data_IF_361353611750
#
_entry.id   IF_361353611750
#
_cell.length_a   1.000
_cell.length_b   1.000
_cell.length_c   1.000
_cell.angle_alpha   90.00
_cell.angle_beta   90.00
_cell.angle_gamma   90.00
#
_symmetry.space_group_name_H-M   'P 1'
#
loop_
_entity.id
_entity.type
_entity.pdbx_description
1 polymer ?
#
# COMPACT_ATOMS: atom_id res chain seq x y z
N UNK A 1 33.20 -1.72 -14.03
CA UNK A 1 32.82 -2.17 -12.45
C UNK A 1 31.82 -1.41 -12.74
N UNK A 2 30.37 -2.83 -12.58
CA UNK A 2 29.10 -2.44 -12.69
C UNK A 2 28.74 -1.90 -11.12
N UNK A 3 28.01 -1.05 -11.03
CA UNK A 3 27.48 0.18 -9.70
C UNK A 3 26.28 -1.22 -9.27
N UNK A 4 25.88 -1.78 -8.48
CA UNK A 4 25.02 -2.48 -7.74
C UNK A 4 23.88 -1.38 -7.52
N UNK A 5 22.84 -1.64 -8.48
CA UNK A 5 21.67 -0.78 -8.58
C UNK A 5 21.10 0.71 -8.05
N UNK A 6 21.30 1.68 -8.81
CA UNK A 6 20.52 2.74 -8.77
C UNK A 6 18.72 3.05 -9.42
N UNK A 7 18.48 2.01 -7.72
CA UNK A 7 17.21 2.66 -8.25
C UNK A 7 16.69 3.57 -7.54
N UNK A 8 15.11 4.57 -7.91
CA UNK A 8 14.82 5.62 -7.57
C UNK A 8 14.05 5.46 -6.53
N UNK A 9 13.25 4.63 -6.54
CA UNK A 9 11.92 4.66 -5.63
C UNK A 9 12.38 4.24 -3.88
N UNK A 10 11.92 5.15 -3.12
CA UNK A 10 12.47 5.53 -1.99
C UNK A 10 10.86 5.12 -1.13
N UNK A 11 9.84 5.59 -1.14
CA UNK A 11 8.84 5.43 -0.73
C UNK A 11 7.99 4.77 -1.04
N UNK A 12 7.61 3.89 -1.05
CA UNK A 12 6.54 2.63 -1.50
C UNK A 12 5.24 2.46 -0.71
N UNK A 13 3.98 2.94 -0.99
CA UNK A 13 2.41 2.95 -0.89
C UNK A 13 1.86 1.65 -1.12
N UNK A 14 0.89 1.15 -0.38
CA UNK A 14 0.48 0.37 -0.47
C UNK A 14 -1.32 0.68 -0.83
N UNK A 15 -1.96 0.21 -1.98
CA UNK A 15 -3.70 0.87 -1.50
C UNK A 15 -3.83 -0.53 -2.00
N UNK A 16 -4.78 -1.11 -0.98
CA UNK A 16 -5.92 -2.75 -1.52
C UNK A 16 -7.05 -2.47 -0.93
N UNK A 17 -7.65 -3.35 -1.64
CA UNK A 17 -9.17 -3.90 -1.11
C UNK A 17 -9.35 -5.30 -1.12
N UNK A 18 -10.28 -5.61 -0.46
CA UNK A 18 -10.71 -7.16 -0.01
C UNK A 18 -11.71 -7.12 0.05
N UNK A 19 -12.29 -8.44 -0.40
CA UNK A 19 -13.73 -8.96 0.02
C UNK A 19 -14.19 -9.18 1.66
N UNK A 20 -13.46 -9.13 1.82
CA UNK A 20 -13.34 -9.78 3.54
C UNK A 20 -13.26 -8.35 4.09
N UNK A 21 -14.40 -7.75 5.02
CA UNK A 21 -14.36 -6.68 6.08
C UNK A 21 -13.41 -6.13 7.15
N UNK A 22 -12.61 -7.29 7.48
CA UNK A 22 -11.72 -6.96 8.40
C UNK A 22 -10.49 -6.66 7.63
N UNK A 23 -9.85 -5.89 8.59
CA UNK A 23 -8.47 -5.22 8.57
C UNK A 23 -7.87 -6.06 8.08
N UNK A 24 -7.41 -7.15 8.73
CA UNK A 24 -6.25 -8.06 8.88
C UNK A 24 -6.13 -9.00 7.34
N UNK A 25 -7.13 -8.88 6.23
CA UNK A 25 -7.38 -9.77 5.41
C UNK A 25 -6.49 -9.47 4.18
N UNK A 26 -5.93 -7.98 4.43
CA UNK A 26 -4.62 -7.42 3.62
C UNK A 26 -3.17 -7.57 4.02
N UNK A 27 -3.21 -8.21 5.76
CA UNK A 27 -1.64 -8.55 5.95
C UNK A 27 -0.92 -9.15 5.47
N UNK A 28 -1.35 -10.44 4.59
CA UNK A 28 -0.53 -11.42 3.90
C UNK A 28 0.11 -10.30 2.58
N UNK A 29 -0.72 -9.05 1.88
CA UNK A 29 -0.28 -8.54 1.06
C UNK A 29 0.33 -7.57 1.49
N UNK A 30 0.62 -7.07 2.53
CA UNK A 30 1.31 -6.00 3.65
C UNK A 30 2.78 -6.80 3.79
N UNK A 31 2.55 -7.73 4.32
CA UNK A 31 3.95 -8.63 5.17
C UNK A 31 4.64 -8.93 3.46
N UNK A 32 4.27 -9.77 2.24
CA UNK A 32 4.61 -10.12 0.88
C UNK A 32 5.46 -8.60 0.23
N UNK A 33 4.67 -7.55 0.44
CA UNK A 33 5.27 -6.66 -0.12
C UNK A 33 6.70 -6.00 0.39
N UNK A 34 6.57 -6.17 2.22
CA UNK A 34 7.52 -5.81 2.78
C UNK A 34 9.04 -6.76 2.84
N UNK A 35 8.66 -7.82 2.53
CA UNK A 35 9.90 -8.56 2.01
C UNK A 35 10.88 -8.52 0.61
N UNK A 36 9.38 -7.83 -0.19
CA UNK A 36 10.41 -7.30 -1.27
C UNK A 36 11.23 -6.32 -0.84
N UNK A 37 10.66 -5.31 -0.10
CA UNK A 37 10.87 -3.96 0.15
C UNK A 37 12.43 -4.01 1.08
N UNK A 38 11.70 -4.94 1.78
CA UNK A 38 13.65 -5.66 2.37
C UNK A 38 15.08 -5.57 1.83
N UNK A 39 15.09 -6.08 0.32
CA UNK A 39 15.90 -6.29 -0.34
C UNK A 39 16.16 -4.82 -1.08
N UNK A 40 15.76 -3.51 -0.59
CA UNK A 40 16.34 -2.78 -1.38
C UNK A 40 16.48 -1.57 0.20
N UNK A 41 17.34 -1.16 0.68
CA UNK A 41 18.22 -0.68 1.82
C UNK A 41 17.31 0.99 1.88
N UNK A 42 17.55 1.77 0.38
CA UNK A 42 16.92 3.11 0.43
C UNK A 42 15.36 3.47 0.47
N UNK A 43 14.50 2.19 0.62
CA UNK A 43 13.38 1.98 0.92
C UNK A 43 12.53 1.80 2.00
N UNK A 44 11.41 2.54 1.88
CA UNK A 44 10.55 1.95 3.14
C UNK A 44 8.97 1.82 2.74
N UNK A 45 8.09 1.09 3.56
CA UNK A 45 6.76 1.01 3.23
C UNK A 45 5.96 2.40 3.65
N UNK A 46 5.70 3.17 3.09
CA UNK A 46 5.28 4.63 3.61
C UNK A 46 3.89 5.00 4.19
N UNK A 47 3.13 3.98 3.73
CA UNK A 47 1.59 4.39 3.73
C UNK A 47 1.14 2.84 3.14
N UNK A 48 0.01 2.33 3.90
CA UNK A 48 -0.74 1.46 3.33
C UNK A 48 -2.35 1.58 3.54
N UNK A 49 -3.18 1.93 2.29
CA UNK A 49 -4.93 2.05 2.65
C UNK A 49 -5.50 0.75 2.23
N UNK A 50 -6.27 0.52 3.30
CA UNK A 50 -7.13 -0.62 3.27
C UNK A 50 -8.89 -0.24 3.08
N UNK A 51 -9.20 -0.69 2.03
CA UNK A 51 -10.30 -0.77 1.76
C UNK A 51 -11.19 -1.97 2.07
N UNK A 52 -11.41 -2.49 3.07
CA UNK A 52 -11.64 -3.31 3.64
C UNK A 52 -13.76 -4.00 3.18
N UNK A 53 -13.44 -4.58 2.57
CA UNK A 53 -15.46 -4.77 2.12
C UNK A 53 -15.26 -4.41 0.64
N UNK A 54 -14.62 -3.75 0.26
CA UNK A 54 -14.29 -3.23 -1.36
C UNK A 54 -14.33 -4.16 -2.30
N UNK A 55 -15.62 -5.10 -2.19
CA UNK A 55 -15.04 -6.85 -2.91
C UNK A 55 -15.95 -6.28 -4.45
N UNK A 56 -16.57 -5.56 -4.98
CA UNK A 56 -16.99 -5.34 -6.25
C UNK A 56 -16.25 -3.41 -6.85
N UNK A 57 -16.70 -3.36 -8.48
CA UNK A 57 -16.59 -2.68 -9.02
C UNK A 57 -17.45 -1.45 -8.25
N UNK A 58 -16.33 -0.31 -7.71
CA UNK A 58 -17.24 1.00 -7.60
C UNK A 58 -17.30 0.89 -6.12
N UNK A 59 -17.35 -0.39 -5.46
CA UNK A 59 -17.86 -0.61 -4.02
C UNK A 59 -16.80 0.12 -3.19
N UNK A 60 -15.46 0.69 -3.66
CA UNK A 60 -15.08 1.65 -2.84
C UNK A 60 -15.40 3.16 -2.94
N UNK A 61 -16.08 3.67 -3.31
CA UNK A 61 -16.95 4.70 -3.56
C UNK A 61 -17.95 4.96 -2.30
N UNK A 62 -18.28 3.63 -1.61
CA UNK A 62 -19.62 3.87 -0.60
C UNK A 62 -18.52 3.76 0.68
N UNK A 63 -16.65 3.93 0.57
CA UNK A 63 -15.80 3.61 1.83
C UNK A 63 -14.94 5.88 1.75
N UNK A 64 -16.01 6.76 2.17
CA UNK A 64 -15.34 8.10 2.29
C UNK A 64 -14.20 8.20 2.96
N UNK A 65 -14.42 7.47 4.01
CA UNK A 65 -13.00 7.46 5.08
C UNK A 65 -11.70 6.92 4.45
N UNK A 66 -11.94 5.54 3.80
CA UNK A 66 -10.64 5.29 2.83
C UNK A 66 -10.14 5.80 1.57
N UNK A 67 -11.29 6.63 0.89
CA UNK A 67 -10.57 7.35 -0.21
C UNK A 67 -9.76 8.82 0.66
N UNK A 68 -10.30 9.14 1.62
CA UNK A 68 -9.85 10.32 2.12
C UNK A 68 -8.72 10.01 3.00
N UNK A 69 -8.26 8.98 3.55
CA UNK A 69 -7.03 8.44 3.85
C UNK A 69 -5.97 8.19 2.49
N UNK A 70 -6.70 7.83 1.45
CA UNK A 70 -5.88 7.86 0.57
C UNK A 70 -5.15 9.31 -0.42
N UNK A 71 -6.30 9.78 0.46
CA UNK A 71 -6.25 11.22 -0.13
C UNK A 71 -5.14 12.29 0.60
N UNK A 72 -5.06 12.03 1.43
CA UNK A 72 -4.20 12.60 2.63
C UNK A 72 -2.60 12.14 2.71
N UNK A 73 -2.86 11.17 2.45
CA UNK A 73 -1.31 10.22 2.95
C UNK A 73 -0.48 10.35 1.27
N UNK A 74 -0.97 10.95 0.45
CA UNK A 74 0.16 11.42 -0.99
C UNK A 74 0.06 13.37 -0.63
N UNK A 75 -0.50 13.89 -0.24
CA UNK A 75 -0.16 14.99 0.56
C UNK A 75 0.58 15.35 1.77
N UNK A 76 1.28 13.95 2.20
CA UNK A 76 2.21 14.24 3.53
C UNK A 76 3.66 13.89 2.32
N UNK A 77 3.72 13.75 1.11
CA UNK A 77 4.76 13.45 0.72
C UNK A 77 5.53 14.72 0.04
#
# INVERSE_FOLDING_TARGET
MNDPAKYSFRDIYLLATSADGGTASMDGAVKGLQGWIDCFEKTKLSGVVRGAGADQLGAIRNLPSVLQEAYEMEKSV
#
